data_IF_246478914142
#
_entry.id   IF_246478914142
#
_cell.length_a   1.000
_cell.length_b   1.000
_cell.length_c   1.000
_cell.angle_alpha   90.00
_cell.angle_beta   90.00
_cell.angle_gamma   90.00
#
_symmetry.space_group_name_H-M   'P 1'
#
loop_
_entity.id
_entity.type
_entity.pdbx_description
1 polymer ?
#
# COMPACT_ATOMS: atom_id res chain seq x y z
N UNK A 1 1.60 25.82 -14.89
CA UNK A 1 0.88 25.16 -14.16
C UNK A 1 0.18 23.77 -13.74
N UNK A 2 -0.17 22.83 -14.91
CA UNK A 2 -0.58 21.80 -14.78
C UNK A 2 0.51 20.67 -14.47
N UNK A 3 1.60 21.12 -14.96
CA UNK A 3 2.94 20.05 -14.19
C UNK A 3 3.37 20.52 -12.77
N UNK A 4 2.99 21.49 -11.80
CA UNK A 4 3.36 22.00 -10.79
C UNK A 4 2.30 21.16 -10.09
N UNK A 5 0.99 21.08 -10.28
CA UNK A 5 -0.33 20.97 -9.60
C UNK A 5 0.45 18.95 -9.22
N UNK A 6 0.92 18.43 -10.59
CA UNK A 6 1.13 17.18 -10.63
C UNK A 6 2.14 16.67 -9.88
N UNK A 7 3.25 17.60 -9.45
CA UNK A 7 4.44 16.72 -8.56
C UNK A 7 4.10 17.40 -7.17
N UNK A 8 3.23 18.02 -7.23
CA UNK A 8 2.70 18.45 -5.67
C UNK A 8 1.59 16.69 -5.50
N UNK A 9 0.64 16.70 -6.19
CA UNK A 9 -0.01 15.17 -5.95
C UNK A 9 1.14 14.13 -6.04
N UNK A 10 2.03 13.93 -6.67
CA UNK A 10 3.10 12.84 -6.72
C UNK A 10 3.53 12.98 -5.19
N UNK A 11 3.70 14.02 -5.17
CA UNK A 11 4.75 13.79 -3.06
C UNK A 11 3.79 13.27 -2.22
N UNK A 12 2.20 14.29 -2.30
CA UNK A 12 1.19 13.70 -1.39
C UNK A 12 0.83 12.18 -1.72
N UNK A 13 1.18 11.97 -2.33
CA UNK A 13 0.60 10.06 -3.10
C UNK A 13 1.44 9.34 -2.46
N UNK A 14 2.93 9.79 -2.56
CA UNK A 14 4.42 9.14 -2.46
C UNK A 14 4.66 9.28 -1.04
N UNK A 15 3.65 10.08 0.05
CA UNK A 15 4.02 10.37 1.39
C UNK A 15 2.73 9.58 2.06
N UNK A 16 1.48 9.41 1.37
CA UNK A 16 0.81 8.33 1.58
C UNK A 16 0.93 6.57 1.69
N UNK A 17 2.04 6.36 0.71
CA UNK A 17 2.34 4.98 0.26
C UNK A 17 3.22 4.60 1.22
N UNK A 18 4.09 5.77 1.79
CA UNK A 18 5.31 5.52 2.71
C UNK A 18 4.54 5.40 4.10
N UNK A 19 3.67 5.74 4.44
CA UNK A 19 2.29 6.00 5.65
C UNK A 19 1.74 4.42 5.73
N UNK A 20 1.32 4.22 4.80
CA UNK A 20 0.66 3.13 4.35
C UNK A 20 1.89 1.59 4.81
N UNK A 21 3.06 2.14 4.13
CA UNK A 21 4.05 0.83 4.10
C UNK A 21 4.67 0.37 5.59
N UNK A 22 4.62 1.78 6.29
CA UNK A 22 5.19 1.86 7.41
C UNK A 22 4.05 1.25 8.75
N UNK A 23 2.61 1.01 8.42
CA UNK A 23 1.66 0.78 9.15
C UNK A 23 1.54 -1.15 9.06
N UNK A 24 1.97 -1.17 7.48
CA UNK A 24 2.17 -2.85 7.97
C UNK A 24 3.32 -3.31 8.01
N UNK A 25 3.85 -2.47 7.99
CA UNK A 25 5.53 -2.96 8.78
C UNK A 25 5.33 -3.19 10.27
N UNK A 26 4.24 -2.22 10.33
CA UNK A 26 4.33 -1.95 12.31
C UNK A 26 3.67 -3.48 12.66
N UNK A 27 2.89 -3.21 11.73
CA UNK A 27 1.14 -4.88 12.09
C UNK A 27 2.47 -6.16 12.26
N UNK A 28 3.07 -5.98 11.01
CA UNK A 28 4.47 -7.49 11.20
C UNK A 28 4.91 -7.35 12.26
N UNK A 29 5.63 -6.45 12.44
CA UNK A 29 6.98 -6.41 13.33
C UNK A 29 6.57 -6.40 14.82
N UNK A 30 5.53 -4.99 15.21
CA UNK A 30 5.59 -5.38 16.44
C UNK A 30 4.25 -5.94 16.51
N UNK A 31 3.07 -6.81 16.19
CA UNK A 31 2.10 -7.80 16.75
C UNK A 31 2.08 -8.91 15.72
N UNK A 32 2.17 -9.07 14.99
CA UNK A 32 2.56 -10.58 14.34
C UNK A 32 3.39 -11.47 14.81
N UNK A 33 4.84 -10.91 14.51
CA UNK A 33 5.66 -11.52 14.94
C UNK A 33 5.69 -12.01 16.81
N UNK A 34 5.56 -10.81 17.71
CA UNK A 34 5.51 -11.42 19.07
C UNK A 34 4.85 -12.22 19.41
N UNK A 35 3.34 -13.10 18.77
CA UNK A 35 2.24 -13.54 19.02
C UNK A 35 2.91 -15.05 18.37
N UNK A 36 3.31 -14.99 16.96
CA UNK A 36 3.90 -16.14 16.51
C UNK A 36 4.77 -16.96 17.60
N UNK A 37 5.38 -16.06 18.10
CA UNK A 37 7.04 -16.52 19.50
C UNK A 37 6.26 -16.56 20.84
N UNK A 38 5.04 -15.97 20.90
CA UNK A 38 4.06 -16.52 22.16
C UNK A 38 3.38 -17.95 22.00
N UNK A 39 2.83 -18.26 20.41
CA UNK A 39 2.17 -19.19 20.38
C UNK A 39 3.17 -20.85 20.10
N UNK A 40 4.91 -20.55 19.67
CA UNK A 40 5.93 -21.08 19.88
C UNK A 40 6.21 -21.88 21.03
N UNK A 41 6.37 -20.63 21.99
CA UNK A 41 6.73 -20.79 23.38
C UNK A 41 5.49 -21.75 23.94
N UNK A 42 4.07 -21.72 23.50
CA UNK A 42 3.01 -22.25 24.16
C UNK A 42 2.95 -23.66 23.95
N UNK A 43 3.21 -23.79 22.52
CA UNK A 43 3.32 -25.02 22.07
C UNK A 43 4.92 -26.00 22.14
N UNK A 44 5.56 -24.87 22.79
CA UNK A 44 6.76 -25.70 23.24
C UNK A 44 6.57 -25.99 24.74
N UNK A 45 5.84 -26.11 25.49
CA UNK A 45 4.82 -26.64 26.84
C UNK A 45 5.35 -25.79 27.84
N UNK A 46 5.25 -24.44 27.72
CA UNK A 46 5.41 -23.41 28.46
C UNK A 46 4.22 -23.33 29.76
N UNK A 47 2.71 -23.36 28.71
CA UNK A 47 1.68 -23.53 28.91
C UNK A 47 1.00 -24.96 28.81
N UNK A 48 0.59 -26.06 29.49
CA UNK A 48 -0.35 -27.00 29.25
C UNK A 48 -1.56 -26.66 29.67
N UNK A 49 -2.61 -27.54 29.15
CA UNK A 49 -3.58 -27.88 29.38
C UNK A 49 -4.87 -27.30 28.44
N UNK A 50 -5.80 -27.65 28.35
CA UNK A 50 -7.10 -27.52 27.05
C UNK A 50 -7.01 -25.60 26.77
N UNK A 51 -6.98 -25.25 28.18
CA UNK A 51 -6.80 -23.50 27.67
C UNK A 51 -6.08 -22.99 26.56
N UNK A 52 -4.60 -23.62 26.75
CA UNK A 52 -2.98 -23.50 25.94
C UNK A 52 -3.74 -24.53 24.15
N UNK A 53 -3.94 -25.39 24.39
CA UNK A 53 -4.78 -25.90 22.62
C UNK A 53 -5.40 -24.86 22.13
N UNK A 54 -6.53 -24.33 22.89
CA UNK A 54 -7.52 -23.84 21.98
C UNK A 54 -6.82 -21.96 22.07
N UNK A 55 -5.76 -21.75 23.09
CA UNK A 55 -5.65 -20.26 22.36
C UNK A 55 -4.27 -20.94 21.03
N UNK A 56 -3.84 -21.54 21.04
CA UNK A 56 -3.06 -22.04 20.11
C UNK A 56 -3.05 -22.44 18.67
N UNK A 57 -4.69 -22.91 19.13
CA UNK A 57 -5.64 -23.26 17.76
C UNK A 57 -6.62 -21.76 17.18
N UNK A 58 -6.99 -20.66 17.94
CA UNK A 58 -7.63 -20.02 17.65
C UNK A 58 -6.61 -18.27 17.19
N UNK A 59 -5.46 -18.49 17.76
CA UNK A 59 -4.42 -18.10 17.13
C UNK A 59 -3.68 -18.30 16.06
N UNK A 60 -3.71 -19.91 15.56
CA UNK A 60 -3.09 -20.08 13.88
C UNK A 60 -3.92 -20.12 13.08
N UNK A 61 -5.71 -20.20 13.99
CA UNK A 61 -6.38 -19.86 12.73
C UNK A 61 -7.26 -19.00 12.29
N UNK A 62 -7.30 -18.12 13.01
CA UNK A 62 -7.99 -16.88 13.17
C UNK A 62 -7.20 -15.85 13.03
N UNK A 63 -6.69 -15.08 14.07
CA UNK A 63 -6.32 -13.97 14.63
C UNK A 63 -4.72 -13.72 14.04
N UNK A 64 -3.89 -14.38 13.79
CA UNK A 64 -2.67 -14.36 12.96
C UNK A 64 -2.85 -14.24 12.00
N UNK A 65 -3.74 -15.14 10.46
CA UNK A 65 -4.13 -14.78 9.73
C UNK A 65 -4.66 -13.78 9.07
N UNK A 66 -5.64 -12.93 9.96
CA UNK A 66 -6.77 -11.94 9.85
C UNK A 66 -5.56 -10.80 10.01
N UNK A 67 -4.51 -11.12 10.53
CA UNK A 67 -3.92 -9.47 10.89
C UNK A 67 -2.75 -9.62 9.79
N UNK A 68 -2.31 -11.00 9.09
CA UNK A 68 -1.51 -11.14 7.50
C UNK A 68 -2.45 -10.51 6.82
N UNK A 69 -3.74 -10.46 6.62
CA UNK A 69 -4.56 -10.05 5.33
C UNK A 69 -4.80 -8.96 5.63
N UNK A 70 -4.91 -8.21 6.67
CA UNK A 70 -4.85 -6.58 7.00
C UNK A 70 -3.46 -6.03 6.54
N UNK A 71 -2.19 -6.64 6.44
CA UNK A 71 -0.96 -6.24 5.83
C UNK A 71 -1.17 -6.01 4.24
N UNK A 72 -1.77 -7.35 3.31
CA UNK A 72 -2.29 -7.77 2.65
C UNK A 72 -3.33 -6.86 1.51
N UNK A 73 -4.38 -5.94 2.71
CA UNK A 73 -5.34 -4.94 2.35
C UNK A 73 -4.69 -3.94 1.98
N UNK A 74 -3.24 -3.70 2.69
CA UNK A 74 -2.95 -2.13 2.83
C UNK A 74 -1.77 -2.23 1.66
N UNK A 75 -0.62 -3.29 1.42
CA UNK A 75 -0.29 -3.50 -0.06
C UNK A 75 -1.41 -3.29 -1.07
N UNK A 76 -2.34 -3.59 -1.22
CA UNK A 76 -3.51 -3.63 -2.50
C UNK A 76 -3.86 -2.31 -2.75
N UNK A 77 -4.26 -1.69 -2.02
CA UNK A 77 -4.23 -0.48 -1.81
C UNK A 77 -3.45 0.57 -2.56
N UNK A 78 -2.37 0.56 -1.85
CA UNK A 78 -0.72 1.40 -2.31
C UNK A 78 -0.88 0.96 -3.92
N UNK A 79 -1.18 -0.50 -4.24
CA UNK A 79 -1.07 -0.98 -5.58
C UNK A 79 -2.13 -0.04 -6.22
N UNK A 80 -2.83 0.08 -5.81
CA UNK A 80 -3.93 0.96 -6.88
C UNK A 80 -3.70 2.71 -7.00
N UNK A 81 -3.57 3.30 -5.53
CA UNK A 81 -2.86 4.34 -5.62
C UNK A 81 -1.98 4.06 -6.71
N UNK A 82 -0.89 4.03 -7.07
CA UNK A 82 0.58 3.51 -7.75
C UNK A 82 -0.18 3.89 -9.31
N UNK A 83 -1.32 3.27 -9.01
CA UNK A 83 -1.34 2.74 -10.59
C UNK A 83 -2.82 3.68 -11.03
N UNK A 84 -2.92 4.50 -10.01
CA UNK A 84 -3.75 6.04 -10.49
C UNK A 84 -2.80 6.98 -10.92
N UNK A 85 -1.97 6.69 -10.14
CA UNK A 85 -0.54 7.77 -10.60
C UNK A 85 -0.36 7.91 -12.05
N UNK A 86 -0.07 6.54 -12.31
CA UNK A 86 0.98 6.12 -13.56
C UNK A 86 -0.49 6.50 -14.59
N UNK A 87 -1.47 6.46 -14.44
CA UNK A 87 -2.64 6.79 -15.31
C UNK A 87 -2.65 8.75 -15.80
N UNK A 88 -2.39 8.86 -14.52
CA UNK A 88 -2.53 10.84 -14.30
C UNK A 88 -1.18 11.40 -15.17
N UNK A 89 -0.87 10.61 -14.96
CA UNK A 89 0.88 10.84 -15.77
C UNK A 89 0.41 10.73 -17.23
N UNK A 90 0.07 9.45 -17.60
CA UNK A 90 -0.18 9.49 -18.95
C UNK A 90 -1.01 10.17 -19.63
N UNK A 91 -2.20 10.59 -19.06
CA UNK A 91 -3.02 11.92 -18.96
C UNK A 91 -2.72 12.79 -18.97
N UNK A 92 -2.10 13.33 -18.83
CA UNK A 92 -0.60 14.91 -18.55
C UNK A 92 -0.29 14.65 -19.82
N UNK A 93 1.00 13.85 -19.96
CA UNK A 93 2.00 13.20 -21.67
C UNK A 93 0.33 13.41 -22.48
N UNK A 94 -0.11 12.92 -23.11
CA UNK A 94 -1.40 13.06 -23.86
C UNK A 94 -2.04 14.33 -24.32
N UNK A 95 -2.45 14.90 -23.03
CA UNK A 95 -2.78 16.21 -22.97
C UNK A 95 -1.82 17.64 -23.44
N UNK A 96 -0.53 17.63 -22.96
CA UNK A 96 0.14 18.15 -23.43
C UNK A 96 0.91 17.98 -24.84
N UNK A 97 1.18 16.77 -25.25
CA UNK A 97 1.04 16.21 -26.85
C UNK A 97 0.12 17.24 -27.68
N UNK A 98 -1.18 16.66 -27.07
CA UNK A 98 -2.49 17.66 -28.14
C UNK A 98 -2.12 18.93 -27.99
N UNK A 99 -2.01 19.69 -26.83
CA UNK A 99 -1.78 20.97 -27.10
C UNK A 99 -0.68 21.42 -27.57
N UNK A 100 0.97 20.50 -27.78
CA UNK A 100 1.52 20.74 -28.49
C UNK A 100 1.03 21.20 -30.40
N UNK A 101 0.81 19.80 -30.88
CA UNK A 101 0.22 19.56 -31.88
C UNK A 101 -1.12 21.01 -31.99
N UNK A 102 -1.41 21.39 -31.25
CA UNK A 102 -2.49 22.11 -31.52
C UNK A 102 -1.46 24.13 -31.74
N UNK A 103 -0.53 24.45 -31.15
CA UNK A 103 -0.03 25.19 -31.35
C UNK A 103 0.65 25.31 -32.49
N UNK A 104 1.31 24.13 -33.27
CA UNK A 104 1.72 23.83 -34.51
C UNK A 104 0.89 24.28 -35.78
N UNK A 105 -0.48 23.50 -35.69
CA UNK A 105 -1.77 24.20 -36.36
C UNK A 105 -1.56 25.68 -36.76
N UNK A 106 -2.07 26.10 -35.34
CA UNK A 106 -2.05 27.40 -34.76
C UNK A 106 -1.04 28.38 -35.78
N UNK A 107 0.33 28.00 -35.84
CA UNK A 107 1.61 28.65 -35.99
C UNK A 107 1.48 28.57 -37.68
N UNK A 108 1.16 27.39 -37.90
CA UNK A 108 0.70 27.07 -39.33
C UNK A 108 0.17 28.11 -40.20
N UNK A 109 -1.34 28.65 -39.46
CA UNK A 109 -2.35 29.17 -40.32
C UNK A 109 -2.04 30.90 -39.93
N UNK A 110 -1.01 31.29 -38.76
CA UNK A 110 -0.67 32.65 -38.43
C UNK A 110 0.21 32.85 -39.07
N UNK A 111 1.40 32.19 -39.28
CA UNK A 111 3.05 32.95 -39.84
C UNK A 111 3.16 32.05 -41.14
#
# INVERSE_FOLDING_TARGET
MLGLLLRIARSVVNNVMSIITSQINIIQDAITSPLKAMVQQVTGGIWKGDGSVRFVQEMTSEVIPQLVNIGGMGMSFGGAIRKALDFMDQADKQATSKANELFDVFNKIFN
#
